data_IF_900722014686
#
_entry.id   IF_900722014686
#
_cell.length_a   1.000
_cell.length_b   1.000
_cell.length_c   1.000
_cell.angle_alpha   90.00
_cell.angle_beta   90.00
_cell.angle_gamma   90.00
#
_symmetry.space_group_name_H-M   'P 1'
#
loop_
_entity.id
_entity.type
_entity.pdbx_description
1 polymer ?
#
# COMPACT_ATOMS: atom_id res chain seq x y z
N UNK A 1 0.52 9.48 23.43
CA UNK A 1 -0.16 8.41 23.66
C UNK A 1 -2.01 9.02 23.51
N UNK A 2 -2.45 8.71 22.46
CA UNK A 2 -3.88 9.75 22.17
C UNK A 2 -5.05 8.81 23.01
N UNK A 3 -5.11 9.08 24.13
CA UNK A 3 -6.22 7.69 24.63
C UNK A 3 -7.91 7.92 24.52
N UNK A 4 -8.32 8.84 23.29
CA UNK A 4 -9.26 8.95 22.89
C UNK A 4 -9.82 7.57 21.53
N UNK A 5 -8.17 6.82 20.98
CA UNK A 5 -8.27 5.91 19.96
C UNK A 5 -7.41 6.59 18.87
N UNK A 6 -6.91 7.76 18.94
CA UNK A 6 -6.99 8.50 17.43
C UNK A 6 -5.36 8.20 16.88
N UNK A 7 -4.98 8.28 15.75
CA UNK A 7 -3.46 7.95 15.84
C UNK A 7 -3.86 8.47 14.07
N UNK A 8 -2.71 8.05 13.63
CA UNK A 8 -1.94 8.42 11.94
C UNK A 8 -1.40 7.33 11.31
N UNK A 9 -1.98 7.25 10.09
CA UNK A 9 -1.23 5.98 9.07
C UNK A 9 -0.65 6.93 7.80
N UNK A 10 0.84 6.45 7.72
CA UNK A 10 1.12 6.94 6.07
C UNK A 10 1.67 5.99 5.51
N UNK A 11 1.40 5.74 4.16
CA UNK A 11 1.49 4.98 3.00
C UNK A 11 2.68 6.10 1.93
N UNK A 12 3.67 5.51 1.86
CA UNK A 12 4.59 5.31 0.89
C UNK A 12 4.97 4.44 -0.34
N UNK A 13 4.97 4.80 -1.34
CA UNK A 13 5.13 3.92 -2.57
C UNK A 13 6.12 4.15 -3.07
N UNK A 14 7.36 3.69 -3.36
CA UNK A 14 8.53 4.16 -4.18
C UNK A 14 8.41 3.00 -5.30
N UNK A 15 8.43 3.42 -7.07
CA UNK A 15 8.90 3.25 -8.13
C UNK A 15 10.16 3.90 -8.34
N UNK A 16 11.24 2.35 -8.44
CA UNK A 16 12.38 2.60 -9.13
C UNK A 16 12.53 3.37 -10.55
N UNK A 17 13.69 4.10 -10.33
CA UNK A 17 13.81 5.06 -12.22
C UNK A 17 13.63 3.64 -13.21
N UNK A 18 14.33 2.29 -12.99
CA UNK A 18 15.10 1.49 -13.91
C UNK A 18 13.21 0.89 -14.05
N UNK A 19 12.41 1.00 -13.15
CA UNK A 19 10.95 0.28 -13.55
C UNK A 19 9.90 1.35 -14.03
N UNK A 20 10.50 2.85 -13.92
CA UNK A 20 9.55 4.11 -14.69
C UNK A 20 10.10 3.59 -16.09
N UNK A 21 11.96 3.97 -16.39
CA UNK A 21 12.42 3.36 -17.76
C UNK A 21 11.56 2.67 -18.73
N UNK A 22 11.75 1.13 -17.91
CA UNK A 22 10.71 0.29 -18.53
C UNK A 22 9.47 0.52 -18.68
N UNK A 23 8.63 1.02 -18.01
CA UNK A 23 7.45 1.34 -17.88
C UNK A 23 7.16 2.29 -19.56
N UNK A 24 7.88 3.12 -19.47
CA UNK A 24 8.20 4.51 -20.73
C UNK A 24 8.94 3.67 -21.79
N UNK A 25 9.43 2.87 -21.77
CA UNK A 25 10.38 1.56 -22.76
C UNK A 25 8.67 1.06 -23.85
N UNK A 26 8.30 0.28 -22.54
CA UNK A 26 7.54 -0.63 -23.38
C UNK A 26 6.05 0.19 -23.57
N UNK A 27 5.83 1.15 -23.69
CA UNK A 27 5.18 1.90 -23.79
C UNK A 27 5.21 2.70 -25.10
N UNK A 28 6.66 3.30 -25.17
CA UNK A 28 6.87 3.81 -27.31
C UNK A 28 7.15 2.68 -27.66
N UNK A 29 7.18 1.25 -27.59
CA UNK A 29 7.72 0.12 -28.48
C UNK A 29 6.10 0.30 -29.21
N UNK A 30 4.78 0.44 -28.15
CA UNK A 30 3.84 -0.01 -28.90
C UNK A 30 2.86 1.66 -29.75
N UNK A 31 3.73 2.63 -29.60
CA UNK A 31 3.72 3.99 -30.53
C UNK A 31 4.76 4.99 -30.08
N UNK A 32 5.97 4.98 -31.11
CA UNK A 32 7.05 5.12 -30.87
C UNK A 32 6.77 7.07 -30.90
N UNK A 33 5.47 7.17 -32.14
CA UNK A 33 5.31 9.06 -32.31
C UNK A 33 4.77 9.59 -31.05
N UNK A 34 4.83 9.31 -30.22
CA UNK A 34 4.02 9.82 -28.97
C UNK A 34 4.95 9.11 -27.60
N UNK A 35 5.70 9.14 -28.00
CA UNK A 35 6.65 9.04 -26.80
C UNK A 35 6.92 9.73 -25.55
N UNK A 36 6.74 11.09 -25.97
CA UNK A 36 7.15 12.37 -24.82
C UNK A 36 5.51 12.53 -24.12
N UNK A 37 4.51 12.34 -24.54
CA UNK A 37 3.53 12.18 -24.41
C UNK A 37 2.80 11.01 -23.29
N UNK A 38 3.31 9.85 -23.70
CA UNK A 38 3.03 8.90 -22.79
C UNK A 38 4.02 9.17 -21.68
N UNK A 39 4.91 9.49 -21.85
CA UNK A 39 6.15 9.66 -20.80
C UNK A 39 5.46 10.35 -19.90
N UNK A 40 4.91 11.55 -20.28
CA UNK A 40 4.08 12.81 -19.03
C UNK A 40 2.66 12.35 -18.64
N UNK A 41 2.07 11.70 -19.42
CA UNK A 41 0.91 10.64 -18.95
C UNK A 41 1.33 9.65 -17.46
N UNK A 42 2.20 8.92 -18.02
CA UNK A 42 3.38 7.97 -16.69
C UNK A 42 3.61 8.88 -15.22
N UNK A 43 3.82 10.40 -15.39
CA UNK A 43 4.22 10.95 -14.43
C UNK A 43 2.91 12.01 -14.31
N UNK A 44 2.22 11.89 -14.89
CA UNK A 44 1.00 12.42 -14.30
C UNK A 44 -0.31 11.68 -13.62
N UNK A 45 0.03 12.01 -12.34
CA UNK A 45 -0.82 10.97 -11.24
C UNK A 45 -2.22 11.89 -10.76
N UNK A 46 -2.83 12.77 -11.14
CA UNK A 46 -3.76 13.65 -11.04
C UNK A 46 -5.16 13.25 -10.87
N UNK A 47 -5.18 11.96 -11.82
CA UNK A 47 -6.89 10.88 -11.25
C UNK A 47 -6.19 10.39 -10.38
N UNK A 48 -5.18 9.43 -10.12
CA UNK A 48 -5.39 8.63 -8.74
C UNK A 48 -5.12 9.05 -7.92
N UNK A 49 -4.59 10.83 -7.59
CA UNK A 49 -5.07 11.48 -6.66
C UNK A 49 -6.42 11.81 -6.30
N UNK A 50 -7.20 11.88 -7.45
CA UNK A 50 -8.29 12.53 -7.05
C UNK A 50 -9.36 11.19 -6.66
N UNK A 51 -9.09 10.28 -7.32
CA UNK A 51 -10.36 9.19 -7.22
C UNK A 51 -9.59 8.92 -5.50
N UNK A 52 -8.65 8.96 -4.97
CA UNK A 52 -8.35 8.40 -4.11
C UNK A 52 -8.67 9.28 -3.11
N UNK A 53 -9.09 10.49 -3.30
CA UNK A 53 -9.55 11.80 -2.65
C UNK A 53 -11.25 11.09 -2.39
N UNK A 54 -11.89 11.05 -3.64
CA UNK A 54 -13.27 10.42 -3.66
C UNK A 54 -13.61 9.21 -2.34
N UNK A 55 -12.82 8.44 -2.73
CA UNK A 55 -12.83 6.76 -1.68
C UNK A 55 -12.91 7.23 -0.69
N UNK A 56 -11.60 7.83 0.30
CA UNK A 56 -11.44 8.23 1.46
C UNK A 56 -12.15 8.97 1.75
N UNK A 57 -13.09 10.30 1.16
CA UNK A 57 -13.88 11.69 1.75
C UNK A 57 -15.10 10.70 2.79
N UNK A 58 -15.44 9.89 2.17
CA UNK A 58 -16.93 9.34 3.03
C UNK A 58 -16.77 8.52 4.09
N UNK A 59 -15.87 8.43 4.32
CA UNK A 59 -15.33 7.21 5.89
C UNK A 59 -15.36 8.11 7.19
N UNK A 60 -16.04 7.36 7.53
CA UNK A 60 -16.35 8.19 9.06
C UNK A 60 -15.05 7.94 10.04
N UNK A 61 -14.66 8.97 10.10
CA UNK A 61 -13.58 8.84 11.45
C UNK A 61 -12.28 8.67 10.95
N UNK A 62 -12.27 8.77 9.48
CA UNK A 62 -11.04 9.01 8.71
C UNK A 62 -10.83 10.51 8.40
N UNK A 63 -9.83 11.11 8.14
CA UNK A 63 -9.25 12.26 7.29
C UNK A 63 -8.43 12.34 6.00
N UNK A 64 -8.04 12.31 5.05
CA UNK A 64 -6.66 12.16 4.62
C UNK A 64 -6.12 13.96 4.79
N UNK A 65 -5.39 13.89 5.74
CA UNK A 65 -4.28 14.90 5.84
C UNK A 65 -3.50 15.09 4.59
N UNK A 66 -2.80 13.93 3.72
CA UNK A 66 -2.40 14.39 2.29
C UNK A 66 -2.23 13.20 1.05
N UNK A 67 -2.31 13.72 -0.26
CA UNK A 67 -2.03 12.68 -0.91
C UNK A 67 -1.51 13.11 -1.90
N UNK A 68 0.04 13.19 -2.58
CA UNK A 68 1.10 13.72 -3.21
C UNK A 68 1.78 12.82 -3.98
N UNK A 69 2.06 13.21 -5.31
CA UNK A 69 3.32 12.27 -5.85
C UNK A 69 4.50 13.60 -6.13
N UNK A 70 5.63 12.74 -6.35
CA UNK A 70 6.48 13.73 -6.64
C UNK A 70 7.31 12.55 -7.62
N UNK A 71 8.07 13.17 -8.72
CA UNK A 71 9.04 12.30 -9.48
C UNK A 71 10.68 13.03 -8.63
N UNK A 72 11.35 12.37 -8.31
CA UNK A 72 12.67 12.43 -7.93
C UNK A 72 13.46 12.78 -8.39
N UNK A 73 14.56 13.43 -8.47
CA UNK A 73 15.61 14.10 -8.81
C UNK A 73 16.51 13.22 -9.63
N UNK A 74 16.42 11.99 -9.59
CA UNK A 74 17.16 10.45 -9.95
C UNK A 74 15.92 9.78 -11.39
N UNK A 75 14.57 10.47 -11.39
CA UNK A 75 13.64 10.07 -12.13
C UNK A 75 13.12 9.17 -11.52
N UNK A 76 13.13 8.67 -10.42
CA UNK A 76 12.18 7.58 -9.53
C UNK A 76 11.17 8.43 -9.23
N UNK A 77 10.13 7.78 -8.85
CA UNK A 77 8.61 8.47 -8.61
C UNK A 77 7.59 7.59 -7.52
N UNK A 78 7.66 8.96 -6.47
CA UNK A 78 7.52 8.18 -4.99
C UNK A 78 5.94 8.80 -4.83
N UNK A 79 4.95 8.22 -4.19
CA UNK A 79 3.33 8.35 -4.21
C UNK A 79 3.30 8.22 -2.45
N UNK A 80 3.01 9.28 -2.03
CA UNK A 80 2.58 9.39 -0.22
C UNK A 80 0.84 9.75 -0.10
N UNK A 81 0.58 8.73 0.75
CA UNK A 81 -0.65 8.65 1.65
C UNK A 81 -0.58 9.35 2.86
N UNK A 82 -1.13 10.09 3.53
CA UNK A 82 -1.34 10.67 4.72
C UNK A 82 -2.69 10.60 5.32
N UNK A 83 -2.75 9.91 6.34
CA UNK A 83 -4.45 9.87 7.05
C UNK A 83 -4.56 10.20 8.31
N UNK A 84 -5.06 10.56 8.99
CA UNK A 84 -5.47 10.79 10.43
C UNK A 84 -6.94 10.05 10.35
N UNK A 85 -6.70 8.85 11.55
CA UNK A 85 -8.18 8.53 12.63
C UNK A 85 -8.43 8.27 13.57
N UNK A 86 -9.53 9.00 13.63
CA UNK A 86 -10.20 9.09 15.31
C UNK A 86 -10.20 8.03 16.08
N UNK A 87 -10.53 7.15 15.82
CA UNK A 87 -10.26 5.42 16.36
C UNK A 87 -9.70 4.25 15.40
N UNK A 88 -8.53 3.72 15.87
CA UNK A 88 -7.93 2.29 15.19
C UNK A 88 -8.91 1.21 14.79
N UNK A 89 -9.95 1.15 15.03
CA UNK A 89 -11.11 0.22 14.60
C UNK A 89 -11.76 0.89 13.61
N UNK A 90 -11.38 2.33 13.18
CA UNK A 90 -12.09 2.81 12.23
C UNK A 90 -11.41 2.34 11.14
N UNK A 91 -10.48 2.27 10.48
CA UNK A 91 -9.72 1.42 9.88
C UNK A 91 -9.77 -0.08 9.37
N UNK A 92 -10.70 -0.63 10.10
CA UNK A 92 -11.56 -1.74 9.80
C UNK A 92 -12.09 -1.31 8.03
N UNK A 93 -12.87 -0.52 8.32
CA UNK A 93 -13.54 0.13 7.27
C UNK A 93 -13.10 0.23 6.26
N UNK A 94 -12.08 0.92 6.29
CA UNK A 94 -10.85 0.99 5.23
C UNK A 94 -10.41 -0.05 4.51
N UNK A 95 -9.67 -1.05 5.19
CA UNK A 95 -9.14 -2.43 4.79
C UNK A 95 -9.49 -3.84 4.74
N UNK A 96 -11.20 -3.56 5.65
CA UNK A 96 -11.92 -5.10 4.91
C UNK A 96 -12.63 -4.67 3.46
N UNK A 97 -12.40 -4.55 2.33
CA UNK A 97 -12.67 -4.21 1.44
C UNK A 97 -12.64 -5.73 0.60
N UNK A 98 -13.44 -6.24 -0.03
CA UNK A 98 -13.41 -7.75 -0.99
C UNK A 98 -12.58 -7.21 -2.13
N UNK A 99 -11.63 -8.34 -2.12
CA UNK A 99 -11.47 -8.16 -3.65
C UNK A 99 -12.46 -7.75 -5.20
N UNK A 100 -12.35 -7.14 -5.38
CA UNK A 100 -12.47 -7.04 -7.25
C UNK A 100 -12.35 -8.72 -7.81
N UNK A 101 -12.63 -8.79 -9.41
CA UNK A 101 -12.34 -9.73 -9.90
C UNK A 101 -11.10 -10.28 -9.87
N UNK A 102 -9.56 -9.04 -9.95
CA UNK A 102 -8.52 -9.78 -9.39
C UNK A 102 -7.45 -9.38 -8.95
N UNK A 103 -8.40 -9.22 -7.65
CA UNK A 103 -8.08 -7.92 -6.56
C UNK A 103 -7.50 -8.51 -5.74
N UNK A 104 -6.68 -7.79 -4.66
CA UNK A 104 -5.67 -7.96 -3.33
C UNK A 104 -7.13 -8.38 -2.45
N UNK A 105 -6.87 -9.59 -1.63
CA UNK A 105 -8.01 -9.35 -0.13
C UNK A 105 -7.33 -8.82 0.56
N UNK A 106 -7.99 -7.20 1.16
CA UNK A 106 -7.07 -6.92 2.40
C UNK A 106 -8.03 -7.40 3.46
N UNK A 107 -7.30 -7.20 4.90
CA UNK A 107 -8.08 -7.43 6.10
C UNK A 107 -7.56 -7.37 6.96
N UNK A 108 -7.80 -6.13 7.61
CA UNK A 108 -7.68 -5.82 9.52
C UNK A 108 -8.12 -6.24 10.40
N UNK A 109 -7.40 -7.00 11.23
CA UNK A 109 -8.06 -7.58 12.17
C UNK A 109 -7.70 -6.87 13.48
N UNK A 110 -8.59 -6.08 14.39
CA UNK A 110 -8.25 -5.44 15.78
C UNK A 110 -9.09 -5.55 16.65
N UNK A 111 -8.17 -6.87 17.22
CA UNK A 111 -8.82 -7.63 18.58
C UNK A 111 -8.59 -6.84 19.83
N UNK A 112 -9.41 -6.62 20.67
CA UNK A 112 -8.93 -5.63 22.07
C UNK A 112 -8.92 -7.47 23.16
N UNK A 113 -8.17 -7.57 24.41
CA UNK A 113 -8.37 -8.68 25.25
C UNK A 113 -7.58 -8.03 26.50
N UNK A 114 -8.53 -7.61 27.13
CA UNK A 114 -8.16 -6.57 28.46
C UNK A 114 -7.22 -5.45 27.99
N UNK A 115 -6.35 -5.41 28.05
CA UNK A 115 -5.30 -4.23 28.32
C UNK A 115 -3.89 -4.73 26.98
N UNK A 116 -4.54 -5.78 26.28
CA UNK A 116 -3.83 -6.59 25.04
C UNK A 116 -4.55 -5.97 23.97
N UNK A 117 -4.20 -5.39 22.71
CA UNK A 117 -4.38 -5.23 21.65
C UNK A 117 -3.62 -5.98 20.16
N UNK A 118 -4.54 -6.75 19.33
CA UNK A 118 -3.89 -6.95 18.59
C UNK A 118 -4.30 -6.04 17.34
N UNK A 119 -3.31 -5.87 16.56
CA UNK A 119 -3.26 -5.27 15.29
C UNK A 119 -2.58 -6.49 14.13
N UNK A 120 -3.77 -6.81 13.01
CA UNK A 120 -3.17 -7.55 12.03
C UNK A 120 -3.68 -7.42 11.31
N UNK A 121 -2.72 -6.64 9.61
CA UNK A 121 -2.99 -5.77 8.36
C UNK A 121 -2.64 -7.42 7.90
N UNK A 122 -3.77 -8.05 7.09
CA UNK A 122 -3.29 -9.15 5.92
C UNK A 122 -3.55 -8.67 4.76
N UNK A 123 -2.67 -8.66 3.73
CA UNK A 123 -2.54 -8.70 1.88
C UNK A 123 -2.43 -10.06 1.71
N UNK A 124 -3.19 -10.11 1.03
CA UNK A 124 -3.08 -11.66 0.07
C UNK A 124 -3.89 -11.90 -1.32
N UNK A 125 -3.22 -12.37 -2.25
CA UNK A 125 -3.91 -12.07 -3.28
C UNK A 125 -5.44 -12.98 -3.12
N UNK A 126 -6.60 -12.70 -3.75
CA UNK A 126 -7.20 -13.69 -3.94
C UNK A 126 -7.01 -15.17 -5.06
N UNK A 127 -7.36 -16.41 -4.53
CA UNK A 127 -6.90 -17.88 -5.13
C UNK A 127 -7.46 -17.58 -6.44
N UNK A 128 -6.52 -17.79 -7.09
CA UNK A 128 -7.42 -18.28 -8.92
C UNK A 128 -8.03 -19.27 -8.96
N UNK A 129 -9.36 -19.22 -9.59
CA UNK A 129 -10.14 -20.11 -9.54
C UNK A 129 -9.87 -21.76 -10.67
N UNK A 130 -8.88 -20.98 -11.58
CA UNK A 130 -8.20 -21.94 -12.50
C UNK A 130 -6.36 -21.90 -12.69
N UNK A 131 -5.49 -22.88 -11.64
CA UNK A 131 -4.21 -22.59 -11.76
C UNK A 131 -3.31 -22.66 -12.96
N UNK A 132 -3.86 -23.36 -14.13
CA UNK A 132 -3.65 -24.00 -15.10
C UNK A 132 -3.15 -23.25 -16.42
N UNK A 133 -3.96 -21.83 -16.18
CA UNK A 133 -3.78 -20.87 -17.40
C UNK A 133 -1.88 -20.36 -17.48
N UNK A 134 -1.26 -21.01 -17.82
CA UNK A 134 0.36 -20.89 -17.90
C UNK A 134 0.48 -19.69 -18.79
N UNK A 135 -0.46 -18.70 -19.64
CA UNK A 135 -0.25 -17.60 -20.50
C UNK A 135 0.28 -16.32 -19.15
N UNK A 136 -0.74 -16.52 -18.83
CA UNK A 136 -0.55 -15.36 -17.34
C UNK A 136 0.40 -15.29 -16.42
N UNK A 137 1.01 -16.67 -16.69
CA UNK A 137 2.14 -16.65 -15.06
C UNK A 137 3.48 -15.92 -15.65
N UNK A 138 3.69 -16.18 -17.11
CA UNK A 138 4.92 -15.85 -17.67
C UNK A 138 4.98 -13.93 -17.69
N UNK A 139 3.37 -13.58 -17.90
CA UNK A 139 3.89 -12.22 -17.55
C UNK A 139 3.30 -11.68 -16.24
N UNK A 140 3.17 -12.04 -15.08
CA UNK A 140 2.81 -12.00 -13.64
C UNK A 140 4.36 -11.97 -13.16
N UNK A 141 5.29 -13.02 -13.36
CA UNK A 141 6.34 -13.32 -13.51
C UNK A 141 7.47 -12.25 -13.64
N UNK A 142 6.88 -11.42 -15.35
CA UNK A 142 7.80 -10.50 -15.79
C UNK A 142 7.17 -9.17 -14.42
N UNK A 143 6.02 -8.77 -14.82
CA UNK A 143 5.89 -7.94 -13.88
C UNK A 143 6.39 -7.55 -12.13
N UNK A 144 6.04 -9.22 -11.68
CA UNK A 144 7.02 -8.77 -10.61
C UNK A 144 8.43 -9.14 -10.31
N UNK A 145 9.24 -9.37 -11.37
CA UNK A 145 10.69 -9.22 -11.67
C UNK A 145 10.80 -7.59 -12.09
N UNK A 146 9.86 -6.70 -12.62
CA UNK A 146 9.64 -5.45 -12.82
C UNK A 146 9.68 -4.48 -11.61
N UNK A 147 9.12 -5.19 -10.92
CA UNK A 147 8.72 -4.27 -9.45
C UNK A 147 9.69 -4.60 -8.06
N UNK A 148 10.66 -5.61 -8.59
CA UNK A 148 11.31 -5.62 -7.53
C UNK A 148 12.76 -5.30 -6.69
N UNK A 149 12.44 -3.92 -7.18
CA UNK A 149 12.94 -2.61 -6.69
C UNK A 149 12.19 -1.53 -6.12
N UNK A 150 11.13 -1.99 -6.41
CA UNK A 150 9.64 -0.77 -5.88
C UNK A 150 9.96 -0.94 -4.33
N UNK A 151 9.11 0.01 -3.55
CA UNK A 151 8.68 -0.62 -2.54
C UNK A 151 7.69 0.17 -1.90
N UNK A 152 6.54 -0.51 -0.70
CA UNK A 152 5.68 -0.22 -0.13
C UNK A 152 6.19 0.21 1.30
N UNK A 153 6.39 1.20 1.70
CA UNK A 153 6.17 1.37 2.92
C UNK A 153 4.98 2.32 3.91
N UNK A 154 4.48 1.68 4.89
CA UNK A 154 3.44 1.41 5.77
C UNK A 154 4.00 1.80 7.10
N UNK A 155 4.01 2.92 7.67
CA UNK A 155 3.92 3.81 9.52
C UNK A 155 2.93 4.20 9.61
N UNK A 156 2.27 3.68 10.77
CA UNK A 156 1.27 3.61 11.60
C UNK A 156 1.85 4.25 12.65
N UNK A 157 1.20 5.33 13.70
CA UNK A 157 1.25 5.84 14.69
C UNK A 157 0.34 5.44 15.74
N UNK A 158 0.57 4.48 16.67
CA UNK A 158 -0.75 3.83 17.02
C UNK A 158 -1.20 5.00 18.06
N UNK A 159 -2.27 4.93 19.45
CA UNK A 159 -2.65 5.47 20.25
C UNK A 159 -1.95 5.33 21.39
N UNK A 160 -1.91 3.64 21.39
CA UNK A 160 -1.33 2.61 22.57
C UNK A 160 0.36 2.44 22.06
N UNK A 161 0.84 1.95 23.43
CA UNK A 161 2.48 1.57 23.35
C UNK A 161 2.69 0.07 22.38
N UNK A 162 3.34 0.46 21.64
CA UNK A 162 4.14 -1.05 21.08
C UNK A 162 4.76 -1.97 21.76
N UNK A 163 4.24 -3.25 21.99
CA UNK A 163 4.63 -4.35 22.92
C UNK A 163 5.91 -5.18 21.94
N UNK A 164 4.99 -5.30 20.73
CA UNK A 164 5.83 -6.11 19.89
C UNK A 164 5.26 -6.33 17.98
N UNK A 165 6.06 -6.28 17.23
CA UNK A 165 5.96 -6.11 16.21
C UNK A 165 6.74 -6.97 15.01
N UNK A 166 6.46 -7.14 13.86
CA UNK A 166 7.18 -7.59 13.10
C UNK A 166 8.09 -6.28 12.14
N UNK A 167 7.46 -5.40 12.25
CA UNK A 167 7.66 -4.68 11.77
C UNK A 167 8.71 -3.61 12.44
N UNK A 168 9.69 -2.26 11.58
CA UNK A 168 10.68 -1.54 12.95
C UNK A 168 9.86 -0.61 13.80
N UNK A 169 10.23 -0.94 14.83
CA UNK A 169 9.93 0.24 15.66
C UNK A 169 10.50 1.57 15.80
N UNK A 170 10.21 2.82 15.09
CA UNK A 170 10.68 3.83 15.06
C UNK A 170 10.44 4.52 16.24
N UNK A 171 9.49 4.53 17.30
CA UNK A 171 9.61 4.90 18.89
C UNK A 171 8.31 4.36 19.61
N UNK A 172 8.21 4.46 20.91
CA UNK A 172 7.26 3.68 21.57
C UNK A 172 5.74 3.42 21.05
N UNK A 173 5.63 4.43 19.55
CA UNK A 173 4.00 3.78 19.65
C UNK A 173 3.68 4.13 17.77
N UNK A 174 5.21 4.14 17.13
CA UNK A 174 4.80 4.23 15.76
C UNK A 174 6.05 3.05 15.11
N UNK A 175 5.55 2.15 14.30
CA UNK A 175 5.47 1.29 13.58
C UNK A 175 5.45 1.30 12.38
N UNK A 176 6.64 1.03 11.72
CA UNK A 176 6.85 1.16 10.19
C UNK A 176 7.03 -0.39 9.33
N UNK A 177 6.62 -0.25 8.43
CA UNK A 177 6.26 -1.93 7.84
C UNK A 177 7.27 -1.26 6.27
N UNK A 178 8.15 -2.41 5.57
CA UNK A 178 8.68 -2.08 4.54
C UNK A 178 8.78 -3.42 3.71
N UNK A 179 8.16 -3.51 2.70
CA UNK A 179 7.87 -4.60 1.76
C UNK A 179 8.23 -4.20 0.31
N UNK A 180 8.82 -5.66 -0.19
CA UNK A 180 9.26 -5.34 -1.90
C UNK A 180 8.31 -5.62 -2.58
N UNK A 181 7.41 -4.44 -3.62
CA UNK A 181 6.35 -4.41 -3.64
C UNK A 181 6.13 -5.72 -4.72
N UNK A 182 7.14 -6.71 -5.60
CA UNK A 182 7.00 -7.87 -5.99
C UNK A 182 6.27 -8.99 -5.09
N UNK A 183 6.78 -9.35 -3.74
CA UNK A 183 6.02 -10.09 -2.41
C UNK A 183 4.76 -9.88 -2.73
N UNK A 184 4.13 -8.21 -2.93
CA UNK A 184 2.53 -8.26 -3.54
C UNK A 184 1.65 -9.22 -4.40
N UNK A 185 3.13 -9.09 -5.80
CA UNK A 185 2.16 -9.99 -7.03
C UNK A 185 2.65 -11.61 -6.90
N UNK A 186 3.38 -11.85 -6.00
CA UNK A 186 3.44 -13.44 -5.85
C UNK A 186 2.28 -14.49 -5.33
N UNK A 187 1.29 -15.33 -6.00
CA UNK A 187 -0.11 -15.71 -5.84
C UNK A 187 0.31 -16.35 -4.69
N UNK A 188 1.44 -17.12 -3.97
CA UNK A 188 1.12 -17.73 -2.73
C UNK A 188 1.62 -17.09 -1.59
N UNK A 189 1.63 -15.25 -1.86
CA UNK A 189 2.33 -14.67 -0.61
C UNK A 189 1.66 -13.90 -0.06
N UNK A 190 1.94 -14.12 1.29
CA UNK A 190 0.83 -13.43 2.45
C UNK A 190 1.73 -12.93 2.84
N UNK A 191 1.34 -11.31 3.08
CA UNK A 191 1.78 -9.85 3.79
C UNK A 191 1.28 -9.74 4.72
N UNK A 192 2.08 -9.68 6.00
CA UNK A 192 1.31 -9.75 7.16
C UNK A 192 1.79 -8.22 7.69
N UNK A 193 1.26 -7.30 8.00
CA UNK A 193 2.08 -6.39 9.36
C UNK A 193 1.41 -6.07 10.77
N UNK A 194 1.81 -7.48 11.64
CA UNK A 194 1.39 -7.27 13.09
C UNK A 194 2.24 -6.60 13.81
N UNK A 195 1.11 -5.95 14.99
CA UNK A 195 1.85 -4.92 16.36
C UNK A 195 0.82 -5.77 17.22
N UNK A 196 1.17 -6.46 18.60
CA UNK A 196 0.47 -6.16 19.85
C UNK A 196 0.90 -4.98 20.36
N UNK A 197 -0.48 -4.26 20.79
CA UNK A 197 -0.38 -3.04 21.39
C UNK A 197 -0.73 -3.51 23.14
N UNK A 198 -0.45 -2.02 23.76
CA UNK A 198 -0.59 -1.96 25.43
C UNK A 198 -1.60 -0.72 25.50
N UNK A 199 -2.86 -0.92 25.89
CA UNK A 199 -3.91 -0.14 25.92
C UNK A 199 -3.67 0.77 26.85
#
# INVERSE_FOLDING_TARGET
>A
MNKDGSGKETIQVDFSRNFMDMIVGFASALDTARYQEIRDSIYNDENFIQESNEDYQNIEGVTIDKISSRTNSDSSKTLDMSLSFNSISGLQNIYNKEAGEDGNITNLIFQKNGDVINYDLTIRKRPVENPQDTSMTGLRNSIAEMMKNNYYTMEVEFPYTVMSTNGEILNQNTVRWKYVISELYNLDSVVTMNAVLKA
#
